data_IF_177839867541
#
_entry.id   IF_177839867541
#
_cell.length_a   1.000
_cell.length_b   1.000
_cell.length_c   1.000
_cell.angle_alpha   90.00
_cell.angle_beta   90.00
_cell.angle_gamma   90.00
#
_symmetry.space_group_name_H-M   'P 1'
#
loop_
_entity.id
_entity.type
_entity.pdbx_description
1 polymer ?
#
# COMPACT_ATOMS: atom_id res chain seq x y z
N UNK A 1 -13.69 3.72 -7.09
CA UNK A 1 -13.75 4.02 -5.65
C UNK A 1 -12.94 3.90 -5.08
N UNK A 2 -12.01 5.18 -3.93
CA UNK A 2 -11.43 5.50 -3.22
C UNK A 2 -11.31 4.16 -1.94
N UNK A 3 -10.04 3.49 -2.08
CA UNK A 3 -9.80 2.16 -0.85
C UNK A 3 -9.55 2.90 0.10
N UNK A 4 -10.30 2.05 1.52
CA UNK A 4 -9.83 2.21 2.42
C UNK A 4 -9.24 1.37 2.98
N UNK A 5 -8.24 0.93 4.25
CA UNK A 5 -7.90 -0.16 5.08
C UNK A 5 -7.87 0.68 6.70
N UNK A 6 -8.55 -0.38 6.85
CA UNK A 6 -9.32 0.08 8.06
C UNK A 6 -8.22 -0.50 8.97
N UNK A 7 -7.27 -1.16 9.02
CA UNK A 7 -6.37 -1.39 9.95
C UNK A 7 -5.54 -2.49 9.60
N UNK A 8 -3.56 -2.02 9.41
CA UNK A 8 -2.75 -2.97 9.49
C UNK A 8 -1.71 -3.18 10.00
N UNK A 9 -0.78 -3.94 10.67
CA UNK A 9 0.21 -3.91 11.09
C UNK A 9 1.56 -3.50 9.99
N UNK A 10 2.31 -2.68 10.64
CA UNK A 10 3.52 -3.08 10.12
C UNK A 10 5.20 -2.18 10.22
N UNK A 11 6.47 -3.09 10.11
CA UNK A 11 7.06 -2.51 10.37
C UNK A 11 7.32 -1.70 9.96
N UNK A 12 8.18 -0.25 10.47
CA UNK A 12 8.76 0.64 9.83
C UNK A 12 10.16 0.27 9.40
N UNK A 13 10.82 0.31 8.49
CA UNK A 13 11.88 0.37 8.08
C UNK A 13 12.12 1.25 6.92
N UNK A 14 14.02 1.66 6.88
CA UNK A 14 14.43 2.51 5.72
C UNK A 14 14.46 1.78 4.93
N UNK A 15 14.31 2.79 3.96
CA UNK A 15 13.99 2.32 2.29
C UNK A 15 15.69 2.05 1.81
N UNK A 16 16.18 0.19 1.60
CA UNK A 16 17.46 0.13 1.49
C UNK A 16 17.03 0.09 -0.02
N UNK A 17 17.97 0.89 -1.07
CA UNK A 17 17.16 0.52 -2.69
C UNK A 17 18.19 1.36 -3.13
N UNK A 18 19.26 0.84 -3.81
CA UNK A 18 19.96 1.75 -4.67
C UNK A 18 19.19 2.93 -5.70
N UNK A 19 18.23 2.86 -5.81
CA UNK A 19 17.18 3.56 -6.45
C UNK A 19 16.40 4.92 -5.19
N UNK A 20 16.64 4.56 -3.83
CA UNK A 20 16.33 5.50 -2.33
C UNK A 20 17.52 6.53 -2.98
N UNK A 21 16.54 7.76 -3.25
CA UNK A 21 17.09 9.23 -2.48
C UNK A 21 16.92 9.88 -1.29
N UNK A 22 17.43 10.32 -0.66
CA UNK A 22 17.19 11.60 0.28
C UNK A 22 16.19 12.68 -0.33
N UNK A 23 14.82 13.12 0.51
CA UNK A 23 13.94 14.12 0.04
C UNK A 23 14.45 15.25 -0.01
N UNK A 24 13.93 16.49 -0.46
CA UNK A 24 14.17 17.32 -0.48
C UNK A 24 15.28 18.35 0.54
N UNK A 25 14.55 17.75 1.66
CA UNK A 25 14.90 17.96 3.41
C UNK A 25 16.26 17.19 3.71
N UNK A 26 16.84 16.67 2.71
CA UNK A 26 18.05 15.35 3.30
C UNK A 26 17.28 13.87 4.27
N UNK A 27 16.36 13.65 4.03
CA UNK A 27 15.58 12.40 4.85
C UNK A 27 15.11 11.57 4.11
N UNK A 28 15.89 10.26 4.46
CA UNK A 28 15.74 8.94 3.89
C UNK A 28 14.26 8.55 3.74
N UNK A 29 13.76 8.14 2.15
CA UNK A 29 12.27 7.29 2.39
C UNK A 29 12.28 6.24 3.59
N UNK A 30 10.88 5.92 4.15
CA UNK A 30 10.61 4.56 4.86
C UNK A 30 9.48 3.64 3.83
N UNK A 31 9.69 2.62 3.90
CA UNK A 31 8.86 1.28 3.78
C UNK A 31 8.32 0.40 4.73
N UNK A 32 7.12 0.91 4.78
CA UNK A 32 6.08 0.04 5.62
C UNK A 32 6.15 -1.38 5.16
N UNK A 33 6.74 -2.41 6.05
CA UNK A 33 6.55 -4.35 5.80
C UNK A 33 5.62 -4.39 6.25
N UNK A 34 4.34 -4.87 6.08
CA UNK A 34 3.10 -5.99 6.16
C UNK A 34 3.48 -7.01 7.40
N UNK A 35 2.75 -7.23 8.10
CA UNK A 35 2.80 -8.26 9.16
C UNK A 35 1.69 -8.80 9.23
N UNK A 36 0.79 -8.29 9.07
CA UNK A 36 -0.71 -8.46 9.22
C UNK A 36 -2.10 -7.51 8.82
N UNK A 37 -3.46 -7.81 8.20
CA UNK A 37 -4.40 -7.24 7.78
C UNK A 37 -4.18 -7.21 6.20
N UNK A 38 -5.01 -6.11 5.77
CA UNK A 38 -4.70 -5.28 4.68
C UNK A 38 -3.93 -4.29 4.68
N UNK A 39 -2.77 -4.51 3.36
CA UNK A 39 -2.16 -3.43 3.21
C UNK A 39 -1.86 -3.20 1.74
N UNK A 40 -1.69 -1.64 1.25
CA UNK A 40 -1.61 -1.42 0.11
C UNK A 40 -0.14 -1.56 -0.68
N UNK A 41 -0.11 -2.48 -1.67
CA UNK A 41 0.89 -2.76 -2.13
C UNK A 41 2.57 -1.46 -2.50
N UNK A 42 1.67 -0.41 -2.35
CA UNK A 42 2.83 0.99 -2.30
C UNK A 42 2.82 1.34 -1.17
N UNK A 43 3.88 1.11 -0.20
CA UNK A 43 3.96 1.32 1.18
C UNK A 43 4.87 2.33 1.47
N UNK A 44 5.37 3.14 0.32
CA UNK A 44 7.23 3.81 0.47
C UNK A 44 6.12 4.67 1.22
N UNK A 45 6.77 5.95 2.18
CA UNK A 45 6.61 7.06 3.27
C UNK A 45 8.33 7.74 2.69
N UNK A 46 7.68 9.45 2.69
CA UNK A 46 9.26 10.25 2.71
C UNK A 46 9.49 10.38 3.89
N UNK A 47 10.81 10.35 3.95
CA UNK A 47 11.58 11.04 5.48
C UNK A 47 10.72 11.79 6.18
N UNK A 48 10.24 13.21 5.25
CA UNK A 48 9.85 14.06 5.87
C UNK A 48 8.63 13.97 6.69
N UNK A 49 7.65 12.98 5.57
CA UNK A 49 6.25 12.82 6.05
C UNK A 49 6.94 11.55 7.25
N UNK A 50 7.30 10.92 7.38
CA UNK A 50 7.68 9.88 8.57
C UNK A 50 7.76 10.43 9.64
N UNK A 51 9.05 11.31 9.57
CA UNK A 51 9.06 12.37 10.78
C UNK A 51 8.06 12.88 11.21
N UNK A 52 7.01 13.81 10.71
CA UNK A 52 6.24 14.44 11.06
C UNK A 52 5.00 13.77 11.58
N UNK A 53 4.95 12.11 11.26
CA UNK A 53 4.39 11.49 11.86
C UNK A 53 4.88 10.79 13.47
N UNK A 54 6.29 11.07 13.51
CA UNK A 54 6.95 10.41 14.56
C UNK A 54 6.83 9.04 14.33
N UNK A 55 6.92 8.27 13.48
CA UNK A 55 7.36 6.92 12.98
C UNK A 55 8.20 6.81 12.93
N UNK A 56 9.51 5.87 13.64
CA UNK A 56 10.72 5.57 13.54
C UNK A 56 11.30 4.04 13.32
N UNK A 57 12.53 4.22 12.07
CA UNK A 57 12.67 2.49 11.68
C UNK A 57 13.04 1.97 12.86
N UNK A 58 12.65 0.24 12.74
CA UNK A 58 13.02 -0.71 13.33
C UNK A 58 11.51 -1.09 14.92
N UNK A 59 10.87 -0.10 14.42
CA UNK A 59 9.33 -0.48 15.29
C UNK A 59 8.42 -0.78 14.64
N UNK A 60 7.54 -1.42 15.70
CA UNK A 60 5.94 -2.03 14.68
C UNK A 60 4.81 -0.77 15.49
N UNK A 61 3.88 -0.44 14.38
CA UNK A 61 3.03 0.08 14.49
C UNK A 61 1.48 -0.24 14.14
N UNK A 62 0.25 0.09 14.73
CA UNK A 62 -1.04 -0.53 13.68
C UNK A 62 -1.38 1.12 12.63
N UNK A 63 -1.38 0.58 11.38
CA UNK A 63 -1.65 1.89 10.58
C UNK A 63 -3.19 1.66 10.05
N UNK A 64 -3.41 2.99 9.54
CA UNK A 64 -4.80 3.40 8.62
C UNK A 64 -3.65 3.56 7.64
N UNK A 65 -4.58 3.24 6.30
CA UNK A 65 -4.43 3.66 4.68
C UNK A 65 -5.50 4.41 4.25
N UNK A 66 -5.71 5.26 3.38
CA UNK A 66 -6.43 6.22 2.23
C UNK A 66 -5.97 6.02 1.43
N UNK A 67 -6.94 5.86 -0.18
CA UNK A 67 -6.48 6.19 -1.15
C UNK A 67 -6.51 7.92 -1.01
N UNK A 68 -5.55 8.36 -2.26
CA UNK A 68 -5.84 9.68 -2.55
C UNK A 68 -6.66 9.92 -3.76
N UNK A 69 -6.38 11.26 -4.01
CA UNK A 69 -7.30 11.54 -5.45
C UNK A 69 -5.80 11.20 -6.61
N UNK A 70 -6.14 10.40 -7.55
CA UNK A 70 -4.78 9.51 -8.73
C UNK A 70 -4.04 10.48 -9.03
N UNK A 71 -2.89 10.69 -9.03
CA UNK A 71 -1.94 11.49 -9.69
C UNK A 71 -1.78 11.20 -10.69
N UNK A 72 -1.76 11.66 -11.76
CA UNK A 72 -1.61 11.44 -13.61
C UNK A 72 -0.28 11.45 -14.12
N UNK A 73 0.91 11.74 -13.21
CA UNK A 73 2.54 11.43 -13.53
C UNK A 73 2.77 9.79 -12.34
N UNK A 74 1.98 10.12 -11.10
CA UNK A 74 2.91 8.99 -9.97
C UNK A 74 1.61 8.17 -9.81
N UNK A 75 0.50 8.12 -10.48
CA UNK A 75 -0.64 7.01 -10.29
C UNK A 75 -1.17 7.26 -8.79
N UNK A 76 -1.84 5.78 -7.94
CA UNK A 76 -2.84 6.09 -7.33
C UNK A 76 -1.52 5.96 -5.96
N UNK A 77 -2.34 7.07 -5.31
CA UNK A 77 -1.33 7.33 -4.07
C UNK A 77 -2.13 7.27 -2.80
N UNK A 78 -1.26 6.99 -1.57
CA UNK A 78 -1.83 6.27 -0.18
C UNK A 78 -1.30 7.79 0.92
N UNK A 79 -2.64 7.96 2.07
CA UNK A 79 -2.35 8.38 2.69
C UNK A 79 -2.16 7.19 3.96
N UNK A 80 -0.98 7.51 4.47
CA UNK A 80 -0.94 6.60 6.13
C UNK A 80 -0.87 7.12 7.15
N UNK A 81 -1.72 6.53 8.31
CA UNK A 81 -1.97 7.10 9.31
C UNK A 81 -1.47 6.13 10.63
N UNK A 82 -0.50 6.19 11.15
CA UNK A 82 -0.12 5.47 12.83
C UNK A 82 -1.54 5.67 13.42
N UNK A 83 -2.28 4.71 13.82
CA UNK A 83 -3.14 5.00 14.78
C UNK A 83 -2.64 3.98 16.15
N UNK A 84 -1.31 3.65 16.32
CA UNK A 84 -1.05 3.25 17.58
C UNK A 84 0.54 3.67 18.07
N UNK A 85 0.70 3.60 19.03
CA UNK A 85 2.32 4.40 19.30
C UNK A 85 3.05 2.43 18.93
N UNK A 86 4.54 2.87 19.23
CA UNK A 86 5.08 1.74 18.90
C UNK A 86 4.56 0.70 20.12
N UNK A 87 4.45 -0.90 19.23
CA UNK A 87 3.86 -1.73 19.74
C UNK A 87 5.07 -3.11 20.70
N UNK A 88 4.45 -3.26 21.67
CA UNK A 88 5.27 -4.61 21.92
C UNK A 88 4.94 -5.60 21.05
N UNK A 89 6.44 -6.65 21.32
CA UNK A 89 6.08 -8.07 21.14
C UNK A 89 4.36 -8.78 21.57
N UNK A 90 4.38 -8.58 22.58
CA UNK A 90 2.91 -8.37 23.09
C UNK A 90 1.74 -8.18 22.23
N UNK A 91 1.88 -7.25 22.44
CA UNK A 91 1.11 -6.09 21.31
C UNK A 91 0.93 -6.63 19.86
N UNK A 92 1.97 -6.87 19.56
CA UNK A 92 1.69 -7.36 17.86
C UNK A 92 1.23 -8.67 18.01
N UNK A 93 1.78 -9.30 18.71
CA UNK A 93 0.99 -10.69 18.45
C UNK A 93 -1.08 -11.26 18.91
N UNK A 94 -0.99 -9.54 19.99
CA UNK A 94 -2.25 -9.58 19.95
C UNK A 94 -3.08 -8.91 18.80
N UNK A 95 -2.84 -7.85 17.88
CA UNK A 95 -3.34 -7.38 17.06
C UNK A 95 -3.03 -8.44 15.96
N UNK A 96 -2.10 -8.98 15.38
CA UNK A 96 -2.34 -9.88 14.49
C UNK A 96 -3.50 -11.25 14.67
N UNK A 97 -3.96 -11.65 15.89
CA UNK A 97 -4.91 -12.65 16.28
C UNK A 97 -6.38 -11.87 15.34
N UNK A 98 -6.62 -10.32 15.62
CA UNK A 98 -7.43 -9.66 15.39
C UNK A 98 -7.98 -9.16 13.67
N UNK A 99 -6.20 -8.82 13.53
CA UNK A 99 -6.17 -8.29 12.40
C UNK A 99 -6.25 -9.47 11.32
N UNK A 100 -5.90 -10.58 11.41
CA UNK A 100 -5.99 -12.01 10.33
C UNK A 100 -4.60 -11.87 9.68
N UNK A 101 -4.71 -12.83 8.72
CA UNK A 101 -3.38 -12.84 7.72
C UNK A 101 -3.17 -11.59 7.27
N UNK A 102 -2.12 -11.92 7.04
CA UNK A 102 -1.08 -10.13 5.97
C UNK A 102 -2.21 -10.58 4.47
N UNK A 103 -2.29 -9.86 3.73
CA UNK A 103 -3.17 -9.79 2.57
C UNK A 103 -2.30 -7.99 1.85
N UNK A 104 -1.54 -7.88 0.99
CA UNK A 104 -0.95 -7.12 0.36
C UNK A 104 -2.34 -7.20 -1.23
N UNK A 105 -2.60 -6.05 -0.91
CA UNK A 105 -3.43 -5.71 -2.24
C UNK A 105 -2.53 -4.98 -3.13
N UNK A 106 -3.10 -5.75 -4.65
CA UNK A 106 -2.02 -4.94 -5.64
C UNK A 106 -2.92 -3.86 -6.25
N UNK A 107 -2.56 -2.48 -6.39
CA UNK A 107 -3.15 -1.17 -6.81
C UNK A 107 -2.90 -0.89 -8.08
N UNK A 108 -2.21 -1.36 -8.66
CA UNK A 108 -1.34 -1.34 -10.19
C UNK A 108 -2.58 -1.99 -10.94
N UNK A 109 -2.84 -2.90 -10.59
CA UNK A 109 -3.37 -4.14 -11.74
C UNK A 109 -4.79 -3.51 -11.84
N UNK A 110 -5.30 -3.25 -13.26
CA UNK A 110 -6.46 -2.72 -13.38
C UNK A 110 -7.67 -3.99 -13.39
N UNK A 111 -8.17 -4.01 -12.30
CA UNK A 111 -9.59 -4.76 -12.34
C UNK A 111 -10.19 -4.95 -13.94
N UNK A 112 -9.98 -5.23 -14.35
CA UNK A 112 -10.68 -5.27 -15.74
C UNK A 112 -12.39 -6.06 -15.14
N UNK A 113 -13.09 -5.18 -15.37
CA UNK A 113 -14.86 -5.75 -14.74
C UNK A 113 -14.83 -6.98 -15.87
N UNK A 114 -14.97 -8.07 -15.53
CA UNK A 114 -15.32 -9.39 -16.70
C UNK A 114 -16.56 -8.97 -17.40
N UNK A 115 -17.56 -7.94 -16.43
CA UNK A 115 -19.09 -7.38 -17.29
C UNK A 115 -18.80 -6.32 -18.43
N UNK A 116 -17.69 -5.75 -18.67
CA UNK A 116 -17.95 -4.66 -19.42
C UNK A 116 -17.38 -4.83 -21.30
N UNK A 117 -18.29 -6.16 -21.68
CA UNK A 117 -18.37 -6.13 -23.29
C UNK A 117 -18.41 -4.69 -24.12
N UNK A 118 -18.00 -3.81 -24.48
CA UNK A 118 -18.12 -2.54 -25.05
C UNK A 118 -18.69 -3.18 -25.99
N UNK A 119 -20.14 -3.04 -26.74
CA UNK A 119 -20.94 -3.10 -27.53
C UNK A 119 -20.78 -2.79 -29.13
N UNK A 120 -19.34 -2.19 -28.76
CA UNK A 120 -18.64 -1.71 -30.41
C UNK A 120 -17.71 -2.40 -31.08
N UNK A 121 -17.80 -3.71 -30.45
CA UNK A 121 -16.59 -4.69 -31.38
C UNK A 121 -17.49 -5.58 -31.90
N UNK A 122 -18.84 -5.44 -32.76
CA UNK A 122 -19.19 -5.72 -33.30
C UNK A 122 -18.31 -5.36 -35.06
N UNK A 123 -17.07 -6.48 -35.15
CA UNK A 123 -16.55 -6.11 -36.38
C UNK A 123 -15.05 -6.74 -36.46
N UNK A 124 -15.22 -7.98 -36.62
CA UNK A 124 -14.00 -9.07 -37.03
C UNK A 124 -12.81 -9.03 -35.96
N UNK A 125 -13.06 -9.97 -35.03
CA UNK A 125 -12.16 -11.34 -34.53
C UNK A 125 -13.01 -12.31 -34.12
N UNK A 126 -12.81 -13.56 -34.78
CA UNK A 126 -13.57 -15.19 -34.13
C UNK A 126 -12.94 -15.04 -32.68
N UNK A 127 -13.55 -15.95 -31.63
CA UNK A 127 -13.32 -15.99 -30.25
C UNK A 127 -12.05 -17.26 -30.39
N UNK A 128 -11.98 -17.48 -31.67
CA UNK A 128 -10.79 -18.68 -31.71
C UNK A 128 -9.40 -18.52 -31.52
N UNK A 129 -8.89 -17.20 -31.77
CA UNK A 129 -7.74 -16.57 -31.87
C UNK A 129 -7.31 -15.76 -30.76
N UNK A 130 -8.37 -15.75 -29.67
CA UNK A 130 -7.87 -15.66 -28.22
C UNK A 130 -7.20 -16.46 -27.40
N UNK A 131 -7.47 -18.21 -28.10
CA UNK A 131 -7.28 -19.07 -26.41
C UNK A 131 -5.84 -19.88 -27.11
N UNK A 132 -5.12 -19.39 -28.25
CA UNK A 132 -3.99 -20.20 -28.48
C UNK A 132 -2.87 -19.46 -27.75
#
# INVERSE_FOLDING_TARGET
MKRNFDGFLAKVEMLKSERASEDKNGLMPVILLGIAGEIPSRSVISGTYAQNMGIVPGYVYLFQATEKEQDIEYGRQFSFLPISSNLSAVEVLQAKQYLGKLKIVNVEEIEVDEDFVPENVVGKMSIEEILS
#
